data_IF_273529758539
#
_entry.id   IF_273529758539
#
_cell.length_a   1.000
_cell.length_b   1.000
_cell.length_c   1.000
_cell.angle_alpha   90.00
_cell.angle_beta   90.00
_cell.angle_gamma   90.00
#
_symmetry.space_group_name_H-M   'P 1'
#
loop_
_entity.id
_entity.type
_entity.pdbx_description
1 polymer ?
#
# COMPACT_ATOMS: atom_id res chain seq x y z
N UNK A 1 0.13 2.73 -13.13
CA UNK A 1 -0.42 1.55 -13.30
C UNK A 1 0.09 1.03 -14.59
N UNK A 2 0.24 1.58 -16.27
CA UNK A 2 0.70 1.12 -17.09
C UNK A 2 0.90 0.12 -17.38
N UNK A 3 2.03 -0.80 -17.06
CA UNK A 3 2.55 -2.17 -17.10
C UNK A 3 1.43 -3.25 -16.64
N UNK A 4 1.26 -2.60 -15.35
CA UNK A 4 0.09 -3.59 -14.51
C UNK A 4 -1.11 -3.71 -15.43
N UNK A 5 -1.37 -2.76 -16.43
CA UNK A 5 -2.78 -2.13 -17.04
C UNK A 5 -2.37 -2.91 -18.55
N UNK A 6 -0.98 -3.21 -18.77
CA UNK A 6 -1.22 -3.79 -20.08
C UNK A 6 -0.83 -5.39 -19.91
N UNK A 7 -0.27 -5.75 -19.23
CA UNK A 7 -0.33 -6.87 -18.81
C UNK A 7 -1.44 -8.12 -18.00
N UNK A 8 -2.08 -7.33 -17.32
CA UNK A 8 -3.51 -7.66 -16.75
C UNK A 8 -3.06 -9.15 -15.64
N UNK A 9 -2.25 -9.43 -15.91
CA UNK A 9 -1.55 -10.46 -15.02
C UNK A 9 -0.79 -9.90 -13.44
N UNK A 10 -0.61 -8.31 -13.20
CA UNK A 10 0.33 -8.42 -12.38
C UNK A 10 -0.24 -7.89 -11.29
N UNK A 11 -0.23 -7.81 -9.76
CA UNK A 11 -0.60 -7.48 -8.88
C UNK A 11 0.56 -6.46 -8.33
N UNK A 12 -0.09 -5.18 -8.07
CA UNK A 12 0.59 -4.29 -7.52
C UNK A 12 0.36 -3.96 -6.37
N UNK A 13 1.36 -4.05 -5.09
CA UNK A 13 1.12 -3.46 -3.78
C UNK A 13 2.15 -2.37 -3.19
N UNK A 14 1.64 -1.32 -2.31
CA UNK A 14 2.33 -0.08 -2.15
C UNK A 14 1.96 0.12 -0.47
N UNK A 15 3.30 0.05 -0.20
CA UNK A 15 2.95 0.66 1.54
C UNK A 15 4.21 0.79 2.13
N UNK A 16 4.26 1.26 3.14
CA UNK A 16 5.66 1.67 3.96
C UNK A 16 5.55 0.37 5.24
N UNK A 17 6.91 0.86 5.93
CA UNK A 17 7.31 -0.15 6.74
C UNK A 17 6.85 0.23 7.92
N UNK A 18 6.80 1.66 8.30
CA UNK A 18 6.33 2.48 9.36
C UNK A 18 5.98 3.82 9.02
N UNK A 19 5.69 4.40 9.79
CA UNK A 19 5.47 5.75 9.53
C UNK A 19 6.58 6.65 10.69
N UNK A 20 7.18 7.69 10.44
CA UNK A 20 8.39 8.44 11.22
C UNK A 20 7.99 9.76 10.87
N UNK A 21 7.99 10.68 12.53
CA UNK A 21 8.42 11.87 12.59
C UNK A 21 6.91 12.53 12.98
N UNK A 22 5.88 11.69 12.80
CA UNK A 22 4.29 11.92 12.96
C UNK A 22 4.22 13.05 12.30
N UNK A 23 4.36 12.98 10.83
CA UNK A 23 4.19 14.43 10.37
C UNK A 23 2.63 14.99 10.03
N UNK A 24 2.66 16.14 10.74
CA UNK A 24 1.03 16.95 10.31
C UNK A 24 1.14 17.51 9.04
N UNK A 25 -0.10 18.17 8.21
CA UNK A 25 0.25 19.00 7.44
C UNK A 25 -1.46 20.39 8.41
N UNK A 26 -0.71 21.04 9.02
CA UNK A 26 -1.19 22.35 9.88
C UNK A 26 -1.82 22.94 9.28
N UNK A 27 -1.64 23.52 8.08
CA UNK A 27 -1.61 24.88 7.43
C UNK A 27 -1.14 24.47 5.57
N UNK A 28 -2.04 25.80 5.37
CA UNK A 28 -1.39 26.15 3.57
C UNK A 28 -2.24 27.30 3.06
N UNK A 29 -1.75 27.83 2.36
CA UNK A 29 -2.22 28.62 1.52
C UNK A 29 -2.26 28.42 0.16
N UNK A 30 -3.77 28.34 -0.49
CA UNK A 30 -3.91 28.22 -2.03
C UNK A 30 -3.31 29.02 -2.54
N UNK A 31 -3.83 30.79 -2.33
CA UNK A 31 -3.10 31.83 -3.07
C UNK A 31 -1.61 31.28 -3.81
N UNK A 32 -0.84 31.36 -3.10
CA UNK A 32 0.91 31.14 -3.19
C UNK A 32 1.20 29.12 -3.21
N UNK A 33 0.27 28.72 -2.95
CA UNK A 33 0.66 26.74 -3.17
C UNK A 33 1.27 26.83 -2.16
N UNK A 34 1.50 27.16 -1.18
CA UNK A 34 2.09 26.87 0.32
C UNK A 34 1.03 25.68 0.98
N UNK A 35 2.02 24.87 1.43
CA UNK A 35 1.64 23.65 2.75
C UNK A 35 2.75 23.92 3.42
N UNK A 36 2.44 23.97 4.91
CA UNK A 36 2.69 23.92 6.56
C UNK A 36 2.86 22.60 7.03
N UNK A 37 4.40 21.74 6.59
CA UNK A 37 4.09 20.13 7.63
C UNK A 37 5.19 20.50 8.91
N UNK A 38 4.57 19.87 9.56
CA UNK A 38 5.21 19.81 11.40
C UNK A 38 5.52 18.24 11.43
N UNK A 39 6.51 18.20 12.13
CA UNK A 39 6.97 16.97 12.49
C UNK A 39 6.42 16.84 14.42
N UNK A 40 6.35 16.11 14.72
CA UNK A 40 6.22 15.90 15.94
C UNK A 40 7.30 15.06 17.25
N UNK A 41 8.34 14.25 16.19
CA UNK A 41 9.32 13.83 16.36
C UNK A 41 10.60 13.66 15.60
N UNK A 42 11.67 13.01 15.65
CA UNK A 42 12.84 12.83 14.94
C UNK A 42 12.62 11.16 14.50
N UNK A 43 11.99 10.19 15.42
CA UNK A 43 12.16 8.99 15.13
C UNK A 43 10.55 8.38 14.78
N UNK A 44 10.77 6.68 14.65
CA UNK A 44 9.22 6.33 14.14
C UNK A 44 7.85 6.25 15.29
N UNK A 45 6.86 6.36 14.52
CA UNK A 45 5.96 6.26 15.32
C UNK A 45 4.99 4.57 15.08
N UNK A 46 4.23 4.00 16.17
CA UNK A 46 3.44 3.72 16.18
C UNK A 46 2.00 3.30 15.33
N UNK A 47 1.94 4.43 14.57
CA UNK A 47 0.86 4.97 13.29
C UNK A 47 0.65 3.62 12.31
N UNK A 48 -0.95 3.48 12.22
CA UNK A 48 -0.51 2.30 11.56
C UNK A 48 -0.89 2.72 9.72
N UNK A 49 0.22 2.27 9.12
CA UNK A 49 0.34 2.30 7.37
C UNK A 49 -0.49 1.91 6.90
N UNK A 50 -0.84 2.66 5.56
CA UNK A 50 -1.64 2.34 4.63
C UNK A 50 -0.99 1.46 3.59
N UNK A 51 -1.88 0.26 3.08
CA UNK A 51 -1.47 -0.83 2.28
C UNK A 51 -2.77 -0.51 1.06
N UNK A 52 -1.63 0.21 0.28
CA UNK A 52 -2.91 -0.28 -1.36
C UNK A 52 -2.19 -1.16 -2.63
N UNK A 53 -3.22 -1.57 -2.99
CA UNK A 53 -3.38 -2.76 -3.99
C UNK A 53 -4.19 -2.66 -5.67
N UNK A 54 -3.45 -3.50 -6.74
CA UNK A 54 -4.22 -3.05 -7.58
C UNK A 54 -4.18 -4.38 -8.51
N UNK A 55 -4.48 -4.59 -9.15
CA UNK A 55 -4.48 -5.73 -10.35
C UNK A 55 -5.55 -7.32 -9.85
N UNK A 56 -4.82 -8.27 -10.09
CA UNK A 56 -5.61 -9.47 -10.07
C UNK A 56 -5.23 -9.99 -8.41
N UNK A 57 -6.15 -10.30 -7.68
CA UNK A 57 -6.22 -10.97 -5.96
C UNK A 57 -5.93 -9.70 -5.15
N UNK A 58 -6.02 -8.05 -5.55
CA UNK A 58 -6.00 -7.20 -5.06
C UNK A 58 -6.99 -6.90 -3.41
N UNK A 59 -8.00 -7.64 -3.90
CA UNK A 59 -9.05 -7.54 -2.50
C UNK A 59 -8.50 -8.63 -1.48
N UNK A 60 -7.55 -9.00 -1.34
CA UNK A 60 -6.94 -10.03 -0.35
C UNK A 60 -6.19 -9.45 0.36
N UNK A 61 -5.86 -7.47 0.14
CA UNK A 61 -4.88 -6.64 0.76
C UNK A 61 -6.15 -5.62 1.38
N UNK A 62 -7.11 -5.63 1.88
CA UNK A 62 -8.54 -5.06 2.28
C UNK A 62 -8.22 -5.64 4.04
N UNK A 63 -9.05 -4.68 4.91
CA UNK A 63 -9.11 -4.76 6.52
C UNK A 63 -7.53 -3.64 7.04
N UNK A 64 -7.75 -4.56 8.20
CA UNK A 64 -6.97 -4.57 9.47
C UNK A 64 -5.85 -5.54 9.64
N UNK A 65 -4.82 -5.39 9.69
CA UNK A 65 -4.02 -6.69 9.93
C UNK A 65 -2.79 -6.76 10.39
N UNK A 66 -2.01 -7.52 10.69
CA UNK A 66 -0.21 -7.01 11.10
C UNK A 66 0.50 -7.55 9.51
N UNK A 67 1.53 -6.84 9.32
CA UNK A 67 2.82 -6.47 8.50
C UNK A 67 2.98 -8.11 7.90
N UNK A 68 3.42 -8.94 8.65
CA UNK A 68 3.39 -9.85 8.43
C UNK A 68 2.39 -10.79 7.11
N UNK A 69 1.24 -10.62 7.56
CA UNK A 69 -0.17 -11.49 7.18
C UNK A 69 0.19 -10.57 5.91
N UNK A 70 0.72 -9.58 5.16
CA UNK A 70 1.37 -9.70 3.77
C UNK A 70 2.04 -10.76 3.09
N UNK A 71 3.07 -11.06 3.60
CA UNK A 71 3.51 -12.25 3.33
C UNK A 71 2.75 -13.69 2.65
N UNK A 72 1.95 -14.03 3.59
CA UNK A 72 1.02 -14.88 3.06
C UNK A 72 0.29 -14.65 2.26
N UNK A 73 -0.53 -13.13 2.24
CA UNK A 73 -1.25 -12.65 1.23
C UNK A 73 -0.58 -13.35 0.24
N UNK A 74 0.51 -12.56 -0.41
CA UNK A 74 1.19 -12.47 -1.57
C UNK A 74 1.45 -13.90 -2.12
N UNK A 75 1.57 -14.83 -0.74
CA UNK A 75 1.78 -16.25 -1.56
C UNK A 75 0.12 -16.72 -2.16
N UNK A 76 -0.66 -16.37 -1.31
CA UNK A 76 -2.45 -16.65 -1.59
C UNK A 76 -2.21 -16.23 -3.05
N UNK A 77 -1.93 -15.17 -3.13
CA UNK A 77 -2.09 -14.32 -4.61
C UNK A 77 -1.58 -15.33 -5.71
N UNK A 78 -0.73 -15.53 -5.51
CA UNK A 78 0.46 -16.22 -6.69
C UNK A 78 -0.01 -17.85 -6.53
N UNK A 79 -0.84 -18.80 -5.62
CA UNK A 79 -1.03 -19.59 -5.58
C UNK A 79 -2.34 -19.81 -6.24
N UNK A 80 -3.40 -18.61 -6.38
CA UNK A 80 -4.54 -19.03 -6.16
C UNK A 80 -4.72 -18.36 -8.02
N UNK A 81 -3.66 -17.98 -8.34
CA UNK A 81 -3.38 -17.96 -10.38
C UNK A 81 -2.62 -19.05 -11.00
N UNK A 82 -1.60 -20.03 -10.15
CA UNK A 82 -0.96 -21.22 -10.07
C UNK A 82 -2.44 -21.89 -10.87
N UNK A 83 -3.34 -22.03 -10.02
CA UNK A 83 -4.64 -23.14 -10.39
C UNK A 83 -5.78 -22.15 -11.52
N UNK A 84 -5.40 -20.95 -12.18
CA UNK A 84 -6.59 -20.60 -12.52
C UNK A 84 -5.42 -20.49 -14.13
N UNK A 85 -4.15 -21.01 -14.19
CA UNK A 85 -3.62 -21.22 -15.18
C UNK A 85 -3.44 -22.57 -15.82
N UNK A 86 -4.26 -23.26 -14.85
CA UNK A 86 -4.13 -24.93 -15.26
C UNK A 86 -5.80 -25.37 -15.58
N UNK A 87 -6.54 -24.64 -15.48
CA UNK A 87 -7.37 -25.14 -16.74
C UNK A 87 -7.41 -25.62 -18.24
N UNK A 88 -8.03 -26.15 -18.40
CA UNK A 88 -8.12 -26.17 -19.80
C UNK A 88 -8.55 -26.16 -20.85
#
# INVERSE_FOLDING_TARGET
MRFADQDGETLVIVTADHETGGLTLHGGDYASGYVAGLFATDDHTAAPVPVFAYGPGAQLFGGVYENTAIFHKILQALDSNLNAAKKP
#
